data_IF_982548863314
#
_entry.id   IF_982548863314
#
_cell.length_a   1.000
_cell.length_b   1.000
_cell.length_c   1.000
_cell.angle_alpha   90.00
_cell.angle_beta   90.00
_cell.angle_gamma   90.00
#
_symmetry.space_group_name_H-M   'P 1'
#
loop_
_entity.id
_entity.type
_entity.pdbx_description
1 polymer ?
#
# COMPACT_ATOMS: atom_id res chain seq x y z
N UNK A 1 7.83 0.07 -8.96
CA UNK A 1 7.91 -0.56 -7.43
C UNK A 1 8.20 -2.15 -7.02
N UNK A 2 6.59 -2.64 -7.72
CA UNK A 2 6.65 -4.27 -7.38
C UNK A 2 7.83 -5.18 -7.94
N UNK A 3 8.18 -4.71 -8.93
CA UNK A 3 9.55 -5.41 -9.89
C UNK A 3 10.78 -5.19 -9.11
N UNK A 4 10.65 -3.77 -8.44
CA UNK A 4 11.90 -3.41 -7.70
C UNK A 4 12.15 -4.13 -6.21
N UNK A 5 10.85 -4.38 -5.70
CA UNK A 5 10.48 -5.12 -4.22
C UNK A 5 10.46 -6.72 -4.61
N UNK A 6 10.51 -7.28 -5.62
CA UNK A 6 10.54 -8.63 -6.07
C UNK A 6 12.59 -9.08 -6.50
N UNK A 7 12.30 -8.26 -7.70
CA UNK A 7 14.00 -8.57 -8.08
C UNK A 7 15.11 -7.28 -7.39
N UNK A 8 14.86 -6.60 -6.29
CA UNK A 8 15.90 -5.90 -5.47
C UNK A 8 16.36 -4.90 -6.34
N UNK A 9 16.01 -4.71 -7.78
CA UNK A 9 16.47 -3.93 -8.28
C UNK A 9 15.90 -1.67 -8.66
N UNK A 10 16.28 -1.17 -7.67
CA UNK A 10 16.14 0.03 -8.03
C UNK A 10 15.95 1.27 -8.78
N UNK A 11 16.63 0.55 -10.01
CA UNK A 11 16.69 1.71 -11.31
C UNK A 11 15.63 2.19 -12.05
N UNK A 12 14.53 1.24 -12.02
CA UNK A 12 12.94 1.85 -12.95
C UNK A 12 12.21 2.74 -11.54
N UNK A 13 12.61 2.88 -10.28
CA UNK A 13 12.18 3.80 -9.34
C UNK A 13 12.92 5.60 -9.25
N UNK A 14 13.91 5.32 -10.61
CA UNK A 14 14.28 6.81 -10.43
C UNK A 14 13.16 8.19 -10.78
N UNK A 15 12.32 7.92 -11.25
CA UNK A 15 11.51 9.11 -11.31
C UNK A 15 10.47 9.29 -9.98
N UNK A 16 10.25 7.88 -8.88
CA UNK A 16 9.61 8.51 -8.00
C UNK A 16 10.05 9.16 -6.70
N UNK A 17 9.60 10.38 -6.61
CA UNK A 17 10.21 11.30 -5.37
C UNK A 17 8.82 11.14 -4.45
N UNK A 18 9.65 10.77 -2.97
CA UNK A 18 8.77 11.09 -2.17
C UNK A 18 8.29 12.61 -1.28
N UNK A 19 7.11 13.41 -0.89
CA UNK A 19 7.22 14.60 -0.66
C UNK A 19 6.88 14.57 0.60
N UNK A 20 7.48 14.64 1.32
CA UNK A 20 7.48 15.17 2.91
C UNK A 20 7.33 15.99 3.62
N UNK A 21 7.20 17.01 2.91
CA UNK A 21 7.07 18.67 3.23
C UNK A 21 5.77 19.04 3.71
N UNK A 22 4.86 18.01 4.06
CA UNK A 22 3.60 18.05 4.78
C UNK A 22 3.91 17.64 5.96
N UNK A 23 5.11 16.85 6.63
CA UNK A 23 6.01 16.20 7.74
C UNK A 23 6.40 17.51 8.80
N UNK A 24 6.91 18.19 8.19
CA UNK A 24 8.04 19.44 8.91
C UNK A 24 7.72 20.56 8.51
N UNK A 25 7.08 21.57 9.10
CA UNK A 25 6.84 23.18 8.41
C UNK A 25 7.75 24.32 8.35
N UNK A 26 8.56 23.45 7.81
CA UNK A 26 10.04 23.95 6.87
C UNK A 26 9.92 24.18 5.63
N UNK A 27 10.62 24.98 5.03
CA UNK A 27 10.74 25.16 3.53
C UNK A 27 11.28 23.90 2.70
N UNK A 28 11.17 24.04 2.02
CA UNK A 28 11.86 22.73 0.59
C UNK A 28 12.74 21.94 1.46
N UNK A 29 12.20 21.17 1.78
CA UNK A 29 12.55 19.68 1.60
C UNK A 29 12.97 18.88 0.41
N UNK A 30 14.54 18.81 0.27
CA UNK A 30 14.61 17.80 -1.09
C UNK A 30 14.01 16.57 -1.51
N UNK A 31 13.31 16.52 -2.46
CA UNK A 31 12.72 15.49 -3.12
C UNK A 31 13.49 14.09 -2.72
N UNK A 32 12.71 13.11 -1.58
CA UNK A 32 13.57 12.23 -0.85
C UNK A 32 13.30 11.10 -2.60
N UNK A 33 14.87 10.64 -2.58
CA UNK A 33 14.40 9.33 -3.44
C UNK A 33 14.13 8.04 -2.80
N UNK A 34 12.89 7.09 -3.63
CA UNK A 34 12.50 6.02 -3.12
C UNK A 34 13.32 5.00 -2.73
N UNK A 35 13.59 4.97 -0.89
CA UNK A 35 14.99 3.76 -0.29
C UNK A 35 14.08 2.80 0.25
N UNK A 36 12.76 2.29 0.49
CA UNK A 36 11.93 1.57 2.08
C UNK A 36 12.22 0.05 0.71
N UNK A 37 12.14 -0.62 1.66
CA UNK A 37 12.64 -2.15 1.08
C UNK A 37 10.78 -2.99 1.40
N UNK A 38 10.76 -2.21 2.59
CA UNK A 38 9.70 -3.26 3.22
C UNK A 38 8.23 -2.27 3.03
N UNK A 39 8.08 -1.24 3.03
CA UNK A 39 7.03 -0.66 2.14
C UNK A 39 6.59 -0.78 0.36
N UNK A 40 5.33 -0.44 0.21
CA UNK A 40 4.67 -0.27 -0.76
C UNK A 40 4.09 1.01 -1.33
N UNK A 41 4.14 2.27 -1.95
CA UNK A 41 3.27 3.12 -2.68
C UNK A 41 2.50 2.27 -3.45
N UNK A 42 0.74 2.10 -2.43
CA UNK A 42 -0.45 2.15 -3.20
C UNK A 42 -1.32 2.59 -3.74
N UNK A 43 -1.69 3.02 -5.14
CA UNK A 43 -3.39 3.44 -5.08
C UNK A 43 -4.21 3.13 -5.19
N UNK A 44 -4.92 3.77 -4.87
CA UNK A 44 -6.82 3.19 -4.49
C UNK A 44 -7.64 3.79 -5.28
N UNK A 45 -8.27 3.57 -6.14
CA UNK A 45 -9.28 4.15 -6.79
C UNK A 45 -10.52 3.28 -6.92
N UNK A 46 -11.62 4.10 -7.46
CA UNK A 46 -13.20 3.25 -8.45
C UNK A 46 -13.15 2.88 -9.62
N UNK A 47 -13.55 2.32 -10.42
CA UNK A 47 -13.84 2.44 -11.35
C UNK A 47 -15.51 1.72 -11.56
N UNK A 48 -15.87 2.27 -12.79
CA UNK A 48 -17.16 1.90 -13.68
C UNK A 48 -17.15 1.04 -15.07
N UNK A 49 -15.83 0.61 -15.31
CA UNK A 49 -15.42 -0.23 -16.58
C UNK A 49 -15.73 -1.36 -15.91
N UNK A 50 -16.18 -2.28 -17.02
CA UNK A 50 -16.51 -3.69 -16.83
C UNK A 50 -14.84 -4.25 -16.55
N UNK A 51 -14.04 -4.06 -17.19
CA UNK A 51 -12.50 -4.75 -17.05
C UNK A 51 -11.70 -3.83 -15.94
N UNK A 52 -11.06 -4.09 -15.03
CA UNK A 52 -10.04 -3.31 -14.20
C UNK A 52 -8.44 -3.17 -14.97
N UNK A 53 -8.58 -3.56 -15.86
CA UNK A 53 -7.73 -3.95 -16.71
C UNK A 53 -7.89 -2.37 -17.70
N UNK A 54 -8.48 -2.29 -18.09
CA UNK A 54 -9.10 -0.68 -18.91
C UNK A 54 -8.65 0.37 -17.86
N UNK A 55 -9.09 0.08 -16.47
CA UNK A 55 -8.99 1.54 -15.62
C UNK A 55 -7.10 1.34 -15.69
N UNK A 56 -6.58 0.16 -15.23
CA UNK A 56 -4.79 0.60 -15.21
C UNK A 56 -4.05 1.42 -16.19
N UNK A 57 -4.62 0.73 -17.27
CA UNK A 57 -4.13 0.97 -18.66
C UNK A 57 -4.19 2.51 -18.93
N UNK A 58 -5.12 3.40 -18.60
CA UNK A 58 -5.65 4.93 -18.31
C UNK A 58 -5.25 5.79 -17.53
N UNK A 59 -4.82 4.63 -16.02
CA UNK A 59 -3.48 5.37 -15.14
C UNK A 59 -2.09 5.27 -15.55
N UNK A 60 -1.81 4.32 -16.68
CA UNK A 60 -0.24 4.31 -17.23
C UNK A 60 -0.43 5.43 -18.57
N UNK A 61 -1.37 5.36 -19.00
CA UNK A 61 -1.34 6.48 -20.10
C UNK A 61 -1.64 8.01 -19.43
N UNK A 62 -1.81 8.02 -18.44
CA UNK A 62 -1.87 9.41 -17.81
C UNK A 62 -0.90 9.91 -16.75
N UNK A 63 -0.30 8.66 -15.99
CA UNK A 63 0.93 9.25 -15.19
C UNK A 63 1.83 8.58 -16.08
N UNK A 64 2.11 8.21 -17.12
CA UNK A 64 3.52 7.37 -17.87
C UNK A 64 4.54 7.10 -17.17
N UNK A 65 3.88 5.99 -16.23
CA UNK A 65 4.90 5.05 -15.01
C UNK A 65 3.51 3.72 -15.60
N UNK A 66 4.27 2.47 -15.51
CA UNK A 66 3.77 1.13 -14.93
C UNK A 66 2.88 1.04 -13.91
N UNK A 67 1.85 0.38 -13.72
CA UNK A 67 1.00 -0.07 -12.73
C UNK A 67 0.89 -1.44 -12.73
N UNK A 68 1.12 -1.70 -11.91
CA UNK A 68 0.49 -3.11 -11.48
C UNK A 68 -0.76 -3.35 -10.58
N UNK A 69 -1.42 -4.00 -11.05
CA UNK A 69 -2.66 -4.25 -9.76
C UNK A 69 -2.30 -5.16 -9.00
N UNK A 70 -2.77 -5.33 -7.85
CA UNK A 70 -2.60 -5.15 -6.62
C UNK A 70 -3.60 -6.46 -5.99
N UNK A 71 -3.42 -8.18 -6.33
CA UNK A 71 -4.34 -8.87 -6.33
C UNK A 71 -3.51 -9.77 -5.03
N UNK A 72 -4.43 -10.91 -4.62
CA UNK A 72 -4.27 -11.86 -3.52
C UNK A 72 -2.53 -12.56 -3.83
N UNK A 73 -2.74 -12.85 -5.60
CA UNK A 73 -1.57 -13.63 -5.45
C UNK A 73 -0.14 -12.85 -5.78
N UNK A 74 -0.41 -11.86 -6.44
CA UNK A 74 1.04 -10.88 -6.06
C UNK A 74 1.30 -10.28 -4.54
N UNK A 75 0.13 -9.68 -4.07
CA UNK A 75 0.29 -9.51 -2.54
C UNK A 75 0.95 -10.79 -1.34
N UNK A 76 0.81 -12.05 -2.47
CA UNK A 76 1.31 -13.05 -1.77
C UNK A 76 3.07 -13.37 -1.81
N UNK A 77 2.97 -13.11 -3.22
CA UNK A 77 4.77 -12.99 -3.50
C UNK A 77 5.14 -11.80 -3.09
N UNK A 78 4.72 -10.57 -2.77
CA UNK A 78 5.19 -9.40 -2.28
C UNK A 78 6.24 -9.74 -0.60
N UNK A 79 4.96 -10.21 -0.38
CA UNK A 79 5.19 -11.15 1.40
C UNK A 79 6.15 -12.08 1.32
N UNK A 80 6.34 -13.36 0.37
CA UNK A 80 7.36 -14.44 0.64
C UNK A 80 8.89 -13.43 0.09
N UNK A 81 8.66 -12.82 -1.05
CA UNK A 81 9.92 -12.33 -1.26
C UNK A 81 10.68 -11.20 0.36
N UNK A 82 9.93 -10.78 1.27
CA UNK A 82 10.10 -9.98 2.52
C UNK A 82 10.53 -10.75 3.32
N UNK A 83 10.14 -12.18 3.59
CA UNK A 83 10.41 -13.57 4.04
C UNK A 83 11.99 -14.11 4.01
N UNK A 84 12.28 -14.36 2.74
CA UNK A 84 13.76 -14.59 2.28
C UNK A 84 14.66 -14.15 2.45
N UNK A 85 14.23 -12.48 2.80
CA UNK A 85 15.50 -11.30 3.15
C UNK A 85 15.89 -12.00 4.71
N UNK A 86 16.64 -12.79 5.19
CA UNK A 86 17.01 -12.88 6.08
C UNK A 86 18.19 -11.65 6.65
N UNK A 87 17.56 -10.75 7.66
CA UNK A 87 17.91 -10.12 8.23
C UNK A 87 19.12 -10.21 9.01
N UNK A 88 20.35 -10.47 8.69
CA UNK A 88 21.57 -10.72 9.26
C UNK A 88 21.22 -10.40 10.28
N UNK A 89 20.64 -10.30 11.34
CA UNK A 89 20.70 -9.27 12.84
C UNK A 89 22.54 -8.49 12.88
N UNK A 90 23.10 -7.36 13.14
CA UNK A 90 24.39 -7.10 13.30
C UNK A 90 24.79 -7.84 14.27
N UNK A 91 26.43 -8.34 14.31
CA UNK A 91 26.69 -8.91 15.50
C UNK A 91 26.72 -8.55 16.66
N UNK A 92 26.37 -7.03 16.60
CA UNK A 92 26.45 -6.31 18.09
C UNK A 92 25.06 -6.25 18.65
N UNK A 93 23.92 -6.63 18.05
CA UNK A 93 22.07 -6.77 18.05
C UNK A 93 22.33 -7.77 18.79
N UNK A 94 23.17 -9.32 17.93
CA UNK A 94 22.90 -10.23 18.97
C UNK A 94 23.82 -10.42 20.49
N UNK A 95 24.64 -9.64 20.22
CA UNK A 95 25.76 -9.36 21.60
C UNK A 95 24.50 -8.71 22.43
N UNK A 96 23.69 -7.40 22.22
CA UNK A 96 23.12 -7.30 23.25
C UNK A 96 21.68 -8.21 23.32
N UNK A 97 21.13 -8.73 22.56
CA UNK A 97 20.08 -9.52 22.82
C UNK A 97 20.50 -10.73 24.11
N UNK A 98 21.10 -10.58 24.31
CA UNK A 98 21.69 -11.85 25.60
C UNK A 98 21.62 -11.06 26.71
N UNK A 99 21.70 -9.72 27.05
CA UNK A 99 21.22 -9.10 27.96
C UNK A 99 19.89 -8.22 28.13
N UNK A 100 19.29 -8.96 27.30
CA UNK A 100 17.94 -8.58 27.79
C UNK A 100 17.20 -9.89 28.95
N UNK A 101 17.04 -8.97 29.75
CA UNK A 101 16.31 -10.77 30.59
C UNK A 101 15.25 -10.79 30.05
N UNK A 102 15.06 -12.26 30.79
CA UNK A 102 14.22 -13.17 30.57
C UNK A 102 13.08 -13.08 31.23
N UNK A 103 12.12 -11.53 30.65
CA UNK A 103 10.98 -11.35 31.10
C UNK A 103 9.69 -12.28 30.69
N UNK A 104 9.27 -13.68 31.72
CA UNK A 104 8.68 -14.44 31.85
C UNK A 104 7.44 -14.51 31.01
N UNK A 105 7.12 -12.88 30.19
CA UNK A 105 6.26 -12.86 29.84
C UNK A 105 6.58 -12.41 27.96
N UNK A 106 5.86 -13.82 27.31
CA UNK A 106 6.47 -13.91 25.92
C UNK A 106 6.03 -12.36 25.20
N UNK A 107 6.41 -11.18 24.65
CA UNK A 107 5.54 -10.32 24.33
C UNK A 107 4.74 -10.94 23.23
N UNK A 108 3.57 -10.78 23.54
CA UNK A 108 2.23 -11.42 22.75
C UNK A 108 2.34 -10.30 20.76
N UNK A 109 3.07 -10.05 20.06
CA UNK A 109 3.34 -8.92 19.37
C UNK A 109 3.92 -9.03 18.13
N UNK A 110 4.37 -10.08 18.11
CA UNK A 110 4.79 -10.93 16.77
C UNK A 110 3.70 -11.39 15.84
N UNK A 111 2.84 -10.47 15.27
CA UNK A 111 1.67 -10.95 14.69
C UNK A 111 2.81 -11.67 13.26
N UNK A 112 2.44 -13.45 13.41
CA UNK A 112 2.54 -14.26 12.42
C UNK A 112 1.37 -13.42 10.85
N UNK A 113 2.98 -13.18 10.15
CA UNK A 113 2.02 -13.05 8.84
C UNK A 113 0.88 -14.15 8.37
N UNK A 114 -0.46 -13.72 7.84
CA UNK A 114 -1.27 -14.99 8.05
C UNK A 114 -0.54 -15.98 7.01
N UNK A 115 -1.13 -17.14 6.74
CA UNK A 115 -0.73 -17.69 5.62
C UNK A 115 -1.54 -16.91 4.27
N UNK A 116 -1.30 -16.96 3.45
CA UNK A 116 -1.42 -15.69 2.57
C UNK A 116 -2.97 -16.97 1.16
N UNK A 117 -3.66 -17.27 2.32
CA UNK A 117 -5.34 -18.12 1.30
C UNK A 117 -5.63 -17.09 2.27
N UNK A 118 -6.08 -16.00 0.95
CA UNK A 118 -7.07 -14.67 1.41
C UNK A 118 -8.40 -14.97 0.38
N UNK A 119 -9.34 -15.77 1.01
CA UNK A 119 -11.00 -15.63 0.57
C UNK A 119 -11.59 -14.40 0.66
N UNK A 120 -11.55 -13.43 -0.49
CA UNK A 120 -11.86 -12.61 -0.20
C UNK A 120 -13.28 -12.67 -1.26
N UNK A 121 -14.37 -12.18 -0.44
CA UNK A 121 -15.72 -12.62 -1.32
C UNK A 121 -16.12 -11.57 -2.53
N UNK A 122 -15.60 -10.30 -2.46
CA UNK A 122 -15.91 -9.28 -3.88
C UNK A 122 -14.75 -9.20 -4.57
N UNK A 123 -13.88 -9.85 -4.13
CA UNK A 123 -12.40 -9.60 -5.22
C UNK A 123 -13.04 -10.55 -6.51
N UNK A 124 -12.87 -9.93 -7.67
CA UNK A 124 -13.39 -10.81 -8.65
C UNK A 124 -13.07 -10.07 -10.18
N UNK A 125 -11.99 -10.30 -11.16
CA UNK A 125 -11.47 -9.99 -12.30
C UNK A 125 -10.37 -9.00 -11.72
N UNK A 126 -9.66 -9.16 -10.63
CA UNK A 126 -8.83 -8.32 -10.23
C UNK A 126 -9.04 -7.05 -9.61
N UNK A 127 -9.90 -6.66 -9.78
CA UNK A 127 -10.45 -6.04 -8.12
C UNK A 127 -12.19 -5.78 -7.28
N UNK A 128 -12.17 -5.05 -6.21
CA UNK A 128 -13.52 -5.58 -5.40
C UNK A 128 -14.41 -5.22 -6.05
N UNK A 129 -15.68 -5.60 -6.17
CA UNK A 129 -16.63 -5.21 -6.52
C UNK A 129 -18.13 -4.90 -5.52
N UNK A 130 -18.88 -3.53 -5.35
CA UNK A 130 -19.54 -3.73 -4.27
C UNK A 130 -20.88 -3.93 -4.37
N UNK A 131 -21.06 -5.00 -3.34
CA UNK A 131 -22.21 -5.94 -2.95
C UNK A 131 -23.69 -5.04 -3.68
N UNK A 132 -24.17 -5.18 -4.49
CA UNK A 132 -25.70 -4.67 -4.41
C UNK A 132 -26.84 -4.82 -3.36
N UNK A 133 -26.54 -4.82 -2.21
CA UNK A 133 -27.35 -4.86 -0.92
C UNK A 133 -26.28 -3.77 -0.03
N UNK A 134 -25.12 -3.32 -0.39
CA UNK A 134 -24.48 -2.43 0.43
C UNK A 134 -25.03 -0.89 0.62
N UNK A 135 -26.05 -0.95 -0.24
CA UNK A 135 -26.66 0.51 0.25
C UNK A 135 -25.96 1.56 0.23
N UNK A 136 -24.50 1.37 -0.21
CA UNK A 136 -23.88 2.84 -0.44
C UNK A 136 -22.84 2.60 -1.47
N UNK A 137 -22.98 3.99 -2.11
CA UNK A 137 -22.29 4.41 -3.62
C UNK A 137 -21.03 4.05 -3.75
N UNK A 138 -20.40 3.64 -4.94
CA UNK A 138 -18.95 3.54 -5.07
C UNK A 138 -18.06 4.61 -4.74
N UNK A 139 -18.40 6.14 -4.67
CA UNK A 139 -17.87 7.58 -4.25
C UNK A 139 -18.16 7.38 -2.54
N UNK A 140 -19.10 6.66 -1.88
CA UNK A 140 -18.95 6.61 -0.93
C UNK A 140 -18.18 5.26 0.26
N UNK A 141 -17.53 3.88 -0.93
CA UNK A 141 -17.14 2.52 -0.40
C UNK A 141 -15.81 3.63 -0.75
N UNK A 142 -15.18 4.49 -1.57
CA UNK A 142 -13.87 4.76 -1.77
C UNK A 142 -13.58 5.74 -1.25
N UNK A 143 -14.59 6.50 -0.48
CA UNK A 143 -14.18 7.70 0.85
C UNK A 143 -13.94 7.10 1.81
N UNK A 144 -14.72 5.69 2.17
CA UNK A 144 -14.40 5.28 3.72
C UNK A 144 -13.07 4.31 3.49
N UNK A 145 -12.50 3.76 2.22
CA UNK A 145 -11.68 2.82 2.10
C UNK A 145 -10.10 4.10 2.60
N UNK A 146 -10.84 5.31 1.92
CA UNK A 146 -9.34 6.53 1.88
C UNK A 146 -9.41 6.73 3.02
N UNK A 147 -10.74 7.15 3.94
CA UNK A 147 -10.59 7.80 5.19
C UNK A 147 -9.80 6.80 6.41
N UNK A 148 -9.96 5.37 5.94
CA UNK A 148 -9.50 3.92 6.69
C UNK A 148 -8.04 3.95 6.75
N UNK A 149 -7.53 4.34 5.36
CA UNK A 149 -6.08 4.34 5.09
C UNK A 149 -4.83 5.21 5.37
N UNK A 150 -6.06 6.73 5.45
CA UNK A 150 -5.16 7.72 5.84
C UNK A 150 -5.09 8.36 7.21
N UNK A 151 -6.39 7.77 8.07
CA UNK A 151 -6.30 7.32 9.64
C UNK A 151 -5.19 6.41 10.04
N UNK A 152 -4.72 5.39 9.30
CA UNK A 152 -3.73 4.05 9.60
C UNK A 152 -2.12 4.92 9.20
N UNK A 153 -2.20 5.36 7.64
CA UNK A 153 -1.34 5.19 6.96
C UNK A 153 -0.53 7.00 7.03
N UNK A 154 -1.63 7.81 6.57
CA UNK A 154 -1.31 9.33 6.18
C UNK A 154 -1.83 8.94 5.06
N UNK A 155 -1.78 10.52 4.68
CA UNK A 155 -1.80 10.72 3.21
C UNK A 155 -0.31 10.55 2.31
N UNK A 156 -0.64 9.80 1.30
CA UNK A 156 0.76 9.29 0.67
C UNK A 156 0.28 10.59 -0.63
N UNK A 157 2.01 11.73 -1.05
CA UNK A 157 1.31 12.86 -1.58
C UNK A 157 2.61 12.65 -2.21
N UNK A 158 2.36 12.47 -3.77
CA UNK A 158 3.16 12.40 -4.83
C UNK A 158 3.52 13.38 -6.42
N UNK A 159 4.24 14.37 -5.86
CA UNK A 159 4.86 14.65 -7.22
C UNK A 159 5.03 13.82 -8.67
N UNK A 160 4.21 13.70 -9.62
CA UNK A 160 4.23 12.80 -10.46
C UNK A 160 4.68 13.56 -12.17
N UNK A 161 5.59 13.30 -12.63
CA UNK A 161 6.45 13.83 -13.53
C UNK A 161 5.73 13.70 -14.86
N UNK A 162 5.19 12.51 -14.94
CA UNK A 162 3.99 12.27 -15.94
C UNK A 162 2.65 13.04 -16.44
N UNK A 163 2.40 13.43 -15.25
CA UNK A 163 1.22 14.30 -14.99
C UNK A 163 1.55 16.09 -14.96
N UNK A 164 0.22 16.58 -15.60
CA UNK A 164 0.69 17.75 -15.87
C UNK A 164 -0.36 18.82 -15.90
N UNK A 165 -0.02 19.83 -14.65
CA UNK A 165 -1.45 20.74 -14.20
C UNK A 165 -1.48 21.70 -15.55
N UNK A 166 -2.72 22.69 -15.13
CA UNK A 166 -3.15 23.65 -16.14
C UNK A 166 -2.04 24.68 -16.66
N UNK A 167 -0.78 24.63 -15.54
CA UNK A 167 0.33 25.55 -15.77
C UNK A 167 1.84 24.57 -16.31
N UNK A 168 1.34 23.37 -16.95
CA UNK A 168 2.44 22.76 -17.27
C UNK A 168 3.30 21.76 -15.74
N UNK A 169 3.21 22.38 -14.92
CA UNK A 169 3.84 22.06 -13.81
C UNK A 169 3.34 20.32 -13.20
N UNK A 170 4.72 19.34 -12.48
CA UNK A 170 4.39 18.51 -12.29
C UNK A 170 2.89 18.44 -11.38
N UNK A 171 1.84 17.07 -11.76
CA UNK A 171 0.82 17.28 -11.33
C UNK A 171 1.26 16.37 -9.96
N UNK A 172 0.38 17.04 -8.21
CA UNK A 172 0.58 16.30 -7.34
C UNK A 172 -0.80 15.20 -6.86
N UNK A 173 -0.67 13.85 -6.21
CA UNK A 173 -1.68 13.24 -7.08
C UNK A 173 -1.68 12.90 -4.98
N UNK A 174 -3.10 12.65 -4.51
CA UNK A 174 -3.30 12.11 -3.29
C UNK A 174 -3.91 10.98 -2.47
N UNK A 175 -3.79 10.27 -3.77
CA UNK A 175 -4.83 9.24 -4.02
C UNK A 175 -3.61 7.67 -3.27
N UNK A 176 -2.66 7.92 -3.18
CA UNK A 176 -1.46 6.99 -2.45
C UNK A 176 -1.03 7.13 -1.56
N UNK A 177 -0.59 6.03 -1.08
CA UNK A 177 -0.73 5.55 0.51
C UNK A 177 0.57 4.38 0.25
N UNK A 178 1.48 5.23 1.29
CA UNK A 178 2.54 4.47 2.12
C UNK A 178 2.14 3.42 3.29
N UNK A 179 2.30 2.24 2.83
CA UNK A 179 2.13 0.92 3.49
C UNK A 179 3.33 0.16 3.62
N UNK A 180 3.24 -0.61 4.65
CA UNK A 180 4.29 -1.95 5.04
C UNK A 180 3.66 -3.18 4.40
N UNK A 181 4.67 -3.86 3.24
CA UNK A 181 3.77 -5.45 2.50
C UNK A 181 3.27 -5.64 3.29
N UNK A 182 3.86 -6.41 4.44
CA UNK A 182 3.35 -6.98 5.35
C UNK A 182 1.60 -6.96 6.06
N UNK A 183 1.22 -5.74 6.03
CA UNK A 183 -0.15 -4.97 5.76
C UNK A 183 -1.10 -5.20 4.83
N UNK A 184 -0.55 -5.58 3.26
CA UNK A 184 -1.52 -5.54 2.69
C UNK A 184 -2.02 -6.86 2.56
N UNK A 185 -2.30 -8.22 3.11
CA UNK A 185 -2.80 -9.32 3.09
C UNK A 185 -4.61 -8.69 4.06
N UNK A 186 -3.86 -7.78 5.15
CA UNK A 186 -5.37 -7.27 6.32
C UNK A 186 -6.03 -6.21 5.51
N UNK A 187 -4.96 -5.28 4.75
CA UNK A 187 -5.90 -4.35 3.66
C UNK A 187 -6.79 -4.46 2.53
N UNK A 188 -6.19 -6.06 2.13
CA UNK A 188 -7.40 -6.36 1.27
C UNK A 188 -8.45 -7.05 1.82
N UNK A 189 -8.02 -7.52 3.42
CA UNK A 189 -9.65 -7.97 3.77
C UNK A 189 -10.56 -7.06 4.41
N UNK A 190 -9.75 -5.58 4.61
CA UNK A 190 -10.52 -4.29 5.02
C UNK A 190 -11.12 -4.02 4.00
N UNK A 191 -10.61 -4.04 2.69
CA UNK A 191 -11.70 -3.23 1.64
C UNK A 191 -12.78 -4.34 1.55
N UNK A 192 -12.42 -5.70 1.42
CA UNK A 192 -13.39 -7.11 1.26
C UNK A 192 -14.47 -6.33 1.83
N UNK A 193 -14.52 -6.12 3.37
CA UNK A 193 -15.25 -6.29 4.73
C UNK A 193 -16.26 -4.95 4.14
N UNK A 194 -15.19 -3.80 3.58
CA UNK A 194 -16.14 -2.68 3.68
C UNK A 194 -16.99 -2.59 2.06
N UNK A 195 -16.50 -3.54 0.94
CA UNK A 195 -17.24 -3.58 0.12
C UNK A 195 -18.63 -4.65 0.08
N UNK A 196 -18.39 -5.61 1.03
CA UNK A 196 -19.07 -6.41 1.15
C UNK A 196 -20.48 -5.87 2.14
N UNK A 197 -20.11 -4.28 2.34
CA UNK A 197 -21.13 -3.23 3.67
C UNK A 197 -21.17 -3.90 4.98
N UNK A 198 -20.17 -4.37 5.47
CA UNK A 198 -20.45 -5.46 7.18
C UNK A 198 -19.80 -3.92 7.62
N UNK A 199 -21.08 -3.64 8.39
CA UNK A 199 -21.07 -2.35 9.50
C UNK A 199 -19.13 -2.81 10.40
N UNK A 200 -18.23 -2.91 9.82
CA UNK A 200 -17.22 -2.52 10.75
C UNK A 200 -17.66 -2.26 12.23
N UNK A 201 -17.43 -3.72 13.39
CA UNK A 201 -17.50 -3.32 14.48
C UNK A 201 -16.19 -2.58 14.99
N UNK A 202 -16.20 -1.10 14.99
CA UNK A 202 -15.67 -0.70 15.82
C UNK A 202 -15.56 -1.05 17.26
N UNK A 203 -14.61 -2.04 17.73
CA UNK A 203 -14.84 -2.09 19.50
C UNK A 203 -14.17 -0.86 19.78
N UNK A 204 -15.28 -0.68 20.90
CA UNK A 204 -14.79 -0.17 21.77
C UNK A 204 -14.59 -0.49 22.90
#
# INVERSE_FOLDING_TARGET
>A
MYDAAITGQDRHLQWLHMDYSIIQSQKSIPLAKWSSRDHILCKIGMTTKLKVGLRLSEWENSCKHEVIGLDPATVSRLCKCLEVTPSKKPTLAKLFQALTLKDIRKPKGQRKVPPVNLTLKTFVNGGFYVMPNSGLSLLDIESKIHRMLWKRYGQGLIYCQGCQNAKNEPKRHKEWFMMPINHLPYILKDIDSICCGERGNAGV
#
